data_IF_753876914481
#
_entry.id   IF_753876914481
#
_cell.length_a   1.000
_cell.length_b   1.000
_cell.length_c   1.000
_cell.angle_alpha   90.00
_cell.angle_beta   90.00
_cell.angle_gamma   90.00
#
_symmetry.space_group_name_H-M   'P 1'
#
loop_
_entity.id
_entity.type
_entity.pdbx_description
1 polymer ?
#
# COMPACT_ATOMS: atom_id res chain seq x y z
N UNK A 1 17.76 -14.36 -14.53
CA UNK A 1 16.07 -13.85 -14.99
C UNK A 1 15.15 -14.49 -14.09
N UNK A 2 14.02 -13.25 -13.97
CA UNK A 2 12.82 -12.97 -12.73
C UNK A 2 11.81 -12.77 -13.16
N UNK A 3 11.02 -13.43 -12.92
CA UNK A 3 9.17 -12.95 -13.45
C UNK A 3 8.47 -12.40 -12.29
N UNK A 4 8.14 -11.46 -12.10
CA UNK A 4 7.35 -10.98 -11.14
C UNK A 4 5.75 -10.41 -11.79
N UNK A 5 4.92 -10.33 -10.77
CA UNK A 5 3.68 -9.78 -10.73
C UNK A 5 3.58 -8.32 -10.13
N UNK A 6 2.64 -7.54 -10.82
CA UNK A 6 2.05 -6.28 -9.42
C UNK A 6 0.93 -6.25 -9.42
N UNK A 7 0.49 -6.00 -8.25
CA UNK A 7 -1.00 -6.24 -7.67
C UNK A 7 -1.15 -4.88 -7.51
N UNK A 8 -1.96 -4.01 -7.49
CA UNK A 8 -2.88 -2.57 -6.87
C UNK A 8 -3.30 -3.16 -5.54
N UNK A 9 -2.85 -2.32 -4.55
CA UNK A 9 -3.98 -2.44 -3.30
C UNK A 9 -3.81 -0.74 -2.51
N UNK A 10 -4.84 -0.59 -1.73
CA UNK A 10 -5.30 0.36 -1.13
C UNK A 10 -5.29 0.08 0.27
N UNK A 11 -4.32 1.09 1.04
CA UNK A 11 -4.57 1.25 2.28
C UNK A 11 -4.88 2.68 2.56
N UNK A 12 -5.07 2.19 3.97
CA UNK A 12 -5.35 3.48 5.14
C UNK A 12 -4.88 3.50 6.28
N UNK A 13 -5.11 4.69 6.84
CA UNK A 13 -4.29 4.91 8.14
C UNK A 13 -5.03 6.58 8.80
N UNK A 14 -5.10 6.48 10.33
CA UNK A 14 -5.37 7.30 10.92
C UNK A 14 -4.42 8.18 10.85
N UNK A 15 -3.03 7.59 11.05
CA UNK A 15 -2.00 8.07 11.77
C UNK A 15 -0.91 8.94 10.57
N UNK A 16 -0.46 8.38 9.17
CA UNK A 16 0.28 8.86 8.20
C UNK A 16 0.23 8.11 7.07
N UNK A 17 0.44 8.49 5.96
CA UNK A 17 0.96 7.85 4.68
C UNK A 17 1.88 6.63 4.85
N UNK A 18 3.02 6.84 5.83
CA UNK A 18 3.87 5.67 6.10
C UNK A 18 3.75 4.32 7.06
N UNK A 19 2.70 4.78 7.43
CA UNK A 19 2.20 4.47 8.07
C UNK A 19 1.14 3.43 7.12
N UNK A 20 0.16 3.93 6.52
CA UNK A 20 -0.78 3.22 5.68
C UNK A 20 0.56 1.91 4.70
N UNK A 21 1.34 2.90 4.09
CA UNK A 21 2.24 2.30 3.57
C UNK A 21 2.59 0.30 4.12
N UNK A 22 2.88 0.93 5.31
CA UNK A 22 3.54 -0.34 6.25
C UNK A 22 2.54 -1.12 6.41
N UNK A 23 1.28 -0.69 7.08
CA UNK A 23 0.57 -1.52 7.13
C UNK A 23 -0.35 -2.48 6.01
N UNK A 24 -0.15 -1.93 4.67
CA UNK A 24 -0.68 -2.28 3.52
C UNK A 24 0.39 -3.50 3.15
N UNK A 25 1.52 -3.12 3.20
CA UNK A 25 2.69 -4.43 2.58
C UNK A 25 2.58 -5.27 3.93
N UNK A 26 2.30 -5.23 5.33
CA UNK A 26 2.63 -6.63 6.23
C UNK A 26 1.21 -7.16 5.90
N UNK A 27 0.01 -6.57 5.60
CA UNK A 27 -0.90 -6.94 5.13
C UNK A 27 -1.14 -8.30 3.70
N UNK A 28 -0.67 -7.69 2.88
CA UNK A 28 -0.41 -7.85 1.88
C UNK A 28 0.70 -9.02 1.53
N UNK A 29 2.12 -9.23 2.81
CA UNK A 29 2.85 -10.24 2.97
C UNK A 29 1.43 -11.42 3.67
N UNK A 30 1.04 -11.52 4.09
CA UNK A 30 0.29 -13.02 4.46
C UNK A 30 -0.54 -13.45 3.40
N UNK A 31 -0.84 -12.82 1.93
CA UNK A 31 -1.35 -13.45 1.38
C UNK A 31 -0.81 -13.39 0.19
N UNK A 32 0.50 -12.83 -0.31
CA UNK A 32 0.97 -12.63 -1.26
C UNK A 32 2.77 -13.30 -0.99
N UNK A 33 3.24 -13.72 -1.68
CA UNK A 33 4.49 -14.64 -1.40
C UNK A 33 5.65 -13.82 -2.26
N UNK A 34 6.39 -13.79 -1.44
CA UNK A 34 7.99 -12.95 -2.25
C UNK A 34 7.33 -11.91 -2.56
N UNK A 35 6.84 -10.89 -1.86
CA UNK A 35 6.88 -9.34 -1.86
C UNK A 35 7.72 -8.65 -1.73
N UNK A 36 8.24 -8.39 -2.69
CA UNK A 36 9.26 -7.74 -2.78
C UNK A 36 9.63 -6.02 -3.09
N UNK A 37 8.57 -5.67 -2.95
CA UNK A 37 8.49 -3.73 -3.23
C UNK A 37 7.18 -3.62 -3.57
N UNK A 38 7.36 -1.85 -3.57
CA UNK A 38 6.08 -1.44 -3.95
C UNK A 38 6.25 -0.05 -4.29
N UNK A 39 5.43 0.51 -4.98
CA UNK A 39 5.41 1.96 -5.51
C UNK A 39 3.91 2.53 -5.11
N UNK A 40 3.96 3.83 -4.35
CA UNK A 40 2.63 4.67 -4.27
C UNK A 40 2.67 5.38 -5.47
N UNK A 41 1.46 4.95 -6.28
CA UNK A 41 0.95 5.24 -7.02
C UNK A 41 0.02 6.48 -6.96
N UNK A 42 -0.73 7.00 -5.63
CA UNK A 42 -1.12 7.96 -5.45
C UNK A 42 -1.51 8.04 -3.90
N UNK A 43 -1.16 9.34 -3.53
CA UNK A 43 -1.98 10.01 -2.06
C UNK A 43 -3.02 10.39 -1.89
N UNK A 44 -3.62 10.07 -0.94
CA UNK A 44 -5.43 11.08 -0.85
C UNK A 44 -5.19 11.07 0.81
N UNK A 45 -6.00 12.20 0.97
CA UNK A 45 -6.30 12.40 2.63
C UNK A 45 -7.98 12.54 2.45
N UNK A 46 -8.12 12.19 3.84
CA UNK A 46 -10.29 12.75 3.82
C UNK A 46 -10.69 13.77 4.81
N UNK A 47 -10.72 14.33 5.11
CA UNK A 47 -11.19 15.27 5.86
C UNK A 47 -12.42 15.70 6.80
N UNK A 48 -12.56 15.96 7.35
CA UNK A 48 -13.49 16.89 8.44
C UNK A 48 -14.12 17.88 8.22
N UNK A 49 -15.17 18.25 8.22
CA UNK A 49 -15.79 19.66 8.26
C UNK A 49 -14.90 21.04 8.58
N UNK A 50 -13.97 20.15 9.94
CA UNK A 50 -12.88 21.51 9.88
C UNK A 50 -11.98 21.27 9.26
N UNK A 51 -11.93 21.00 7.84
CA UNK A 51 -10.19 20.94 7.21
C UNK A 51 -9.28 19.77 8.10
N UNK A 52 -9.40 18.87 8.95
CA UNK A 52 -8.33 18.61 9.54
C UNK A 52 -8.84 17.74 8.55
N UNK A 53 -7.55 16.60 8.45
CA UNK A 53 -7.58 15.97 8.17
C UNK A 53 -7.44 13.89 8.79
N UNK A 54 -8.59 13.06 8.78
CA UNK A 54 -8.89 12.09 9.30
C UNK A 54 -8.60 10.98 9.03
N UNK A 55 -8.09 10.80 7.34
CA UNK A 55 -7.40 9.49 7.19
C UNK A 55 -6.25 10.08 5.95
N UNK A 56 -5.24 9.02 5.98
CA UNK A 56 -4.90 8.92 4.91
C UNK A 56 -4.51 7.77 3.84
N UNK A 57 -4.88 8.10 3.05
CA UNK A 57 -4.77 7.07 1.85
C UNK A 57 -3.81 6.61 1.24
N UNK A 58 -3.08 5.37 0.60
CA UNK A 58 -2.36 5.08 -0.50
C UNK A 58 -3.04 4.10 -1.31
N UNK A 59 -2.79 4.66 -2.60
CA UNK A 59 -2.69 3.49 -3.94
C UNK A 59 -1.64 3.31 -4.10
N UNK A 60 -1.08 1.64 -3.60
CA UNK A 60 0.05 1.52 -4.52
C UNK A 60 0.23 -0.22 -5.12
N UNK A 61 0.99 0.01 -5.91
CA UNK A 61 1.59 -1.61 -6.58
C UNK A 61 2.52 -2.00 -5.98
N UNK A 62 2.26 -3.20 -5.89
CA UNK A 62 3.41 -4.14 -4.66
C UNK A 62 3.70 -5.31 -6.19
N UNK A 63 4.75 -5.51 -5.94
CA UNK A 63 5.27 -6.15 -6.63
C UNK A 63 6.11 -7.84 -5.88
N UNK A 64 5.54 -8.80 -6.59
CA UNK A 64 5.85 -9.81 -5.93
C UNK A 64 6.61 -10.55 -6.94
N UNK A 65 7.25 -11.63 -6.50
CA UNK A 65 8.34 -12.71 -7.32
C UNK A 65 7.38 -13.86 -7.72
N UNK A 66 7.42 -14.54 -8.66
CA UNK A 66 6.82 -15.63 -9.19
C UNK A 66 7.57 -16.79 -9.02
N UNK A 67 7.76 -17.29 -8.08
CA UNK A 67 8.51 -18.55 -8.14
C UNK A 67 8.00 -19.82 -9.24
N UNK A 68 9.53 -20.31 -9.61
CA UNK A 68 9.11 -21.47 -10.76
C UNK A 68 9.36 -22.58 -10.17
#
# INVERSE_FOLDING_TARGET
MSVAKVSEISATSSKSFEDAIQQGLARSAKTLRNVRGAWVKEHQVKCGDDGRINEYQVNMMVTFVIDD
#
